data_IF_532732324745
#
_entry.id   IF_532732324745
#
_cell.length_a   1.000
_cell.length_b   1.000
_cell.length_c   1.000
_cell.angle_alpha   90.00
_cell.angle_beta   90.00
_cell.angle_gamma   90.00
#
_symmetry.space_group_name_H-M   'P 1'
#
loop_
_entity.id
_entity.type
_entity.pdbx_description
1 polymer ?
#
# COMPACT_ATOMS: atom_id res chain seq x y z
N UNK A 1 16.15 5.74 -3.86
CA UNK A 1 15.16 5.15 -2.92
C UNK A 1 14.50 6.05 -1.63
N UNK A 2 13.40 6.14 -1.85
CA UNK A 2 12.81 6.77 -0.47
C UNK A 2 12.32 6.37 0.89
N UNK A 3 12.69 6.79 2.22
CA UNK A 3 12.90 6.13 3.30
C UNK A 3 11.75 5.17 3.36
N UNK A 4 10.93 4.57 4.49
CA UNK A 4 9.89 4.01 5.04
C UNK A 4 9.36 5.52 5.24
N UNK A 5 7.61 5.24 4.91
CA UNK A 5 6.75 6.27 5.76
C UNK A 5 5.64 5.57 6.01
N UNK A 6 5.06 6.25 6.83
CA UNK A 6 3.99 5.78 7.14
C UNK A 6 2.29 6.66 6.46
N UNK A 7 1.82 5.90 5.75
CA UNK A 7 0.91 6.52 4.54
C UNK A 7 -0.51 6.93 5.37
N UNK A 8 -0.87 5.78 6.50
CA UNK A 8 -2.27 5.93 7.09
C UNK A 8 -2.26 5.06 8.47
N UNK A 9 -2.36 5.74 9.81
CA UNK A 9 -2.56 4.94 10.80
C UNK A 9 -4.19 5.37 11.35
N UNK A 10 -4.75 4.13 11.78
CA UNK A 10 -6.18 4.66 12.82
C UNK A 10 -5.98 3.74 14.04
N UNK A 11 -6.09 4.52 15.48
CA UNK A 11 -5.67 3.06 16.47
C UNK A 11 -4.48 1.65 16.44
N UNK A 12 -4.93 0.68 16.11
CA UNK A 12 -3.58 -0.27 15.79
C UNK A 12 -3.43 -1.00 14.71
N UNK A 13 -3.81 -0.25 13.65
CA UNK A 13 -3.71 -0.48 12.45
C UNK A 13 -2.80 0.99 11.51
N UNK A 14 -2.10 0.14 11.29
CA UNK A 14 -1.46 1.25 10.22
C UNK A 14 -1.06 0.42 8.19
N UNK A 15 -0.71 1.56 7.38
CA UNK A 15 -0.26 1.17 6.16
C UNK A 15 1.47 2.22 6.30
N UNK A 16 2.25 0.98 5.60
CA UNK A 16 3.48 1.55 5.88
C UNK A 16 3.97 1.77 4.21
N UNK A 17 4.11 2.67 3.76
CA UNK A 17 5.15 2.63 2.51
C UNK A 17 6.62 2.09 2.66
N UNK A 18 7.24 1.03 2.53
CA UNK A 18 8.06 -0.08 3.29
C UNK A 18 9.50 0.43 1.98
N UNK A 19 8.82 0.27 0.66
CA UNK A 19 9.76 0.52 -0.16
C UNK A 19 9.27 1.38 -1.53
N UNK A 20 10.05 2.42 -1.62
CA UNK A 20 9.88 3.17 -3.07
C UNK A 20 10.80 3.30 -3.75
N UNK A 21 11.33 2.84 -5.34
CA UNK A 21 12.59 2.93 -5.34
C UNK A 21 11.71 2.86 -7.27
N UNK A 22 12.93 4.12 -8.32
CA UNK A 22 12.48 3.71 -9.93
C UNK A 22 13.47 2.16 -10.29
N UNK A 23 12.58 1.63 -11.15
CA UNK A 23 12.96 0.17 -11.50
C UNK A 23 13.21 0.45 -12.98
N UNK A 24 12.77 1.41 -13.97
CA UNK A 24 13.05 1.73 -15.18
C UNK A 24 12.48 3.00 -15.56
N UNK A 25 13.16 3.77 -16.56
CA UNK A 25 12.16 5.35 -16.90
C UNK A 25 10.78 5.09 -16.87
N UNK A 26 10.46 6.13 -15.85
CA UNK A 26 8.97 5.96 -15.81
C UNK A 26 8.27 4.99 -15.13
N UNK A 27 8.64 4.13 -14.80
CA UNK A 27 8.59 3.25 -13.53
C UNK A 27 8.70 3.17 -12.11
N UNK A 28 7.99 2.80 -11.05
CA UNK A 28 8.51 2.91 -9.85
C UNK A 28 8.06 1.24 -9.06
N UNK A 29 8.80 1.10 -8.59
CA UNK A 29 8.68 -0.10 -7.60
C UNK A 29 8.00 0.31 -6.02
N UNK A 30 7.16 -0.34 -5.76
CA UNK A 30 6.88 0.34 -4.26
C UNK A 30 6.11 -0.91 -3.58
N UNK A 31 6.41 -1.19 -1.84
CA UNK A 31 6.23 -1.75 -1.67
C UNK A 31 5.61 -1.14 -0.16
N UNK A 32 4.20 -1.98 0.03
CA UNK A 32 3.31 -1.44 0.79
C UNK A 32 3.22 -2.82 2.35
N UNK A 33 3.66 -2.27 3.07
CA UNK A 33 2.89 -2.85 4.47
C UNK A 33 2.09 -2.31 5.06
N UNK A 34 0.56 -3.56 5.73
CA UNK A 34 -0.27 -3.34 5.98
C UNK A 34 0.19 -3.95 7.72
N UNK A 35 0.23 -3.50 9.04
CA UNK A 35 0.51 -4.02 10.13
C UNK A 35 -1.17 -3.62 10.85
N UNK A 36 -1.91 -4.82 11.69
CA UNK A 36 -2.73 -4.46 12.43
C UNK A 36 -2.40 -5.34 13.80
N UNK A 37 -3.20 -4.97 14.67
CA UNK A 37 -2.81 -5.24 16.21
C UNK A 37 -4.50 -5.54 16.79
N UNK A 38 -4.02 -6.66 18.01
CA UNK A 38 -5.38 -6.82 18.66
C UNK A 38 -6.65 -7.43 17.53
N UNK A 39 -7.14 -6.03 18.09
CA UNK A 39 -9.06 -6.46 17.50
C UNK A 39 -8.88 -5.75 15.99
N UNK A 40 -8.19 -5.45 15.33
CA UNK A 40 -7.90 -4.63 14.25
C UNK A 40 -7.36 -5.60 12.94
N UNK A 41 -5.55 -6.35 14.32
CA UNK A 41 -5.37 -7.75 13.36
C UNK A 41 -6.13 -9.18 13.65
N UNK A 42 -7.37 -9.38 14.61
CA UNK A 42 -8.27 -10.06 14.50
C UNK A 42 -8.53 -10.24 13.54
N UNK A 43 -9.72 -8.76 12.78
CA UNK A 43 -10.59 -8.48 11.97
C UNK A 43 -9.96 -8.22 10.80
N UNK A 44 -8.69 -8.11 10.42
CA UNK A 44 -8.18 -7.38 9.29
C UNK A 44 -7.57 -9.47 8.86
N UNK A 45 -7.57 -10.46 9.85
CA UNK A 45 -7.48 -11.93 9.41
C UNK A 45 -8.49 -12.70 8.66
N UNK A 46 -8.37 -13.24 7.58
CA UNK A 46 -9.70 -13.43 7.09
C UNK A 46 -9.64 -14.84 7.91
N UNK A 47 -10.89 -15.12 8.12
CA UNK A 47 -10.81 -16.87 8.14
C UNK A 47 -10.90 -17.36 6.84
N UNK A 48 -10.47 -18.34 6.53
CA UNK A 48 -9.52 -19.46 5.43
C UNK A 48 -11.39 -20.12 4.60
N UNK A 49 -12.17 -20.02 5.20
CA UNK A 49 -12.98 -20.65 4.86
C UNK A 49 -14.01 -19.24 4.25
N UNK A 50 -14.05 -18.14 4.30
CA UNK A 50 -14.35 -16.78 3.36
C UNK A 50 -13.50 -16.43 2.11
N UNK A 51 -12.71 -17.50 1.79
CA UNK A 51 -12.15 -16.84 0.22
C UNK A 51 -13.41 -16.29 -0.82
N UNK A 52 -13.24 -15.67 -1.26
CA UNK A 52 -14.36 -15.14 -2.08
C UNK A 52 -14.00 -15.60 -4.03
N UNK A 53 -14.86 -15.37 -4.34
CA UNK A 53 -14.91 -15.90 -5.76
C UNK A 53 -13.31 -15.64 -6.69
N UNK A 54 -12.36 -16.21 -7.26
CA UNK A 54 -11.36 -15.77 -7.88
C UNK A 54 -11.34 -14.02 -8.70
N UNK A 55 -12.64 -14.54 -9.16
CA UNK A 55 -12.88 -12.64 -10.07
C UNK A 55 -12.96 -11.86 -9.03
N UNK A 56 -13.50 -11.52 -7.49
CA UNK A 56 -13.57 -10.88 -6.83
C UNK A 56 -12.33 -10.42 -6.19
N UNK A 57 -12.13 -9.30 -5.99
CA UNK A 57 -11.31 -8.15 -5.46
C UNK A 57 -11.18 -9.07 -3.89
N UNK A 58 -10.10 -8.81 -3.32
CA UNK A 58 -9.77 -9.38 -2.15
C UNK A 58 -10.44 -8.53 -1.28
N UNK A 59 -11.81 -8.43 -0.70
CA UNK A 59 -12.55 -7.65 -0.27
C UNK A 59 -11.59 -7.67 1.59
N UNK A 60 -10.67 -6.73 1.93
CA UNK A 60 -10.12 -7.20 3.30
C UNK A 60 -8.16 -7.11 2.91
N UNK A 61 -7.94 -7.28 2.09
CA UNK A 61 -6.44 -6.86 1.80
C UNK A 61 -6.20 -4.89 1.74
N UNK A 62 -5.23 -4.55 2.02
CA UNK A 62 -4.98 -2.94 1.79
C UNK A 62 -4.98 -2.92 0.46
N UNK A 63 -5.17 -1.74 0.31
CA UNK A 63 -5.35 -0.94 -1.30
C UNK A 63 -4.47 0.00 -1.23
N UNK A 64 -4.08 0.20 -2.70
CA UNK A 64 -3.51 0.88 -3.31
C UNK A 64 -3.68 1.70 -4.32
N UNK A 65 -3.98 2.89 -4.55
CA UNK A 65 -4.35 3.80 -5.65
C UNK A 65 -3.38 5.10 -6.39
N UNK A 66 -3.37 4.93 -7.64
CA UNK A 66 -2.42 6.08 -7.87
C UNK A 66 -3.81 7.41 -8.34
N UNK A 67 -3.44 8.43 -7.60
CA UNK A 67 -3.91 9.46 -8.10
C UNK A 67 -3.52 10.59 -9.68
N UNK A 68 -4.41 10.57 -10.33
CA UNK A 68 -3.70 11.15 -11.93
C UNK A 68 -5.04 12.25 -11.80
N UNK A 69 -5.32 13.58 -11.98
CA UNK A 69 -5.62 14.55 -11.47
C UNK A 69 -7.11 14.31 -11.19
N UNK A 70 -8.68 14.11 -11.52
CA UNK A 70 -9.62 13.96 -10.80
C UNK A 70 -9.67 12.04 -10.49
N UNK A 71 -8.60 11.22 -11.37
CA UNK A 71 -9.50 9.83 -11.52
C UNK A 71 -8.00 9.19 -10.26
N UNK A 72 -8.57 8.31 -9.76
CA UNK A 72 -7.65 6.71 -8.71
C UNK A 72 -7.62 5.97 -9.40
N UNK A 73 -6.82 5.59 -10.08
CA UNK A 73 -6.68 4.27 -10.27
C UNK A 73 -5.42 3.02 -9.84
N UNK A 74 -6.06 2.14 -9.50
CA UNK A 74 -5.98 0.99 -8.59
C UNK A 74 -4.31 0.47 -8.73
N UNK A 75 -3.91 0.64 -8.51
CA UNK A 75 -2.26 -0.39 -8.75
C UNK A 75 -2.12 -1.30 -8.52
N UNK A 76 -1.39 -2.01 -9.93
CA UNK A 76 -0.95 -3.66 -10.30
C UNK A 76 -0.74 -4.08 -9.19
N UNK A 77 -1.08 -4.95 -8.61
CA UNK A 77 -0.76 -5.99 -7.30
C UNK A 77 0.13 -6.80 -8.32
N UNK A 78 1.19 -7.17 -8.08
CA UNK A 78 2.46 -7.98 -8.61
C UNK A 78 2.30 -9.09 -7.46
N UNK A 79 2.77 -8.93 -6.07
CA UNK A 79 2.81 -10.36 -5.08
C UNK A 79 2.45 -9.48 -4.10
N UNK A 80 1.69 -10.52 -3.50
CA UNK A 80 1.71 -10.76 -1.53
C UNK A 80 2.43 -11.99 -0.74
N UNK A 81 2.39 -11.67 0.27
CA UNK A 81 2.51 -12.09 1.40
C UNK A 81 1.91 -11.87 2.91
N UNK A 82 1.31 -12.81 3.34
CA UNK A 82 0.49 -12.39 5.07
C UNK A 82 1.35 -13.31 6.13
N UNK A 83 1.55 -12.69 7.09
CA UNK A 83 1.75 -13.30 8.51
C UNK A 83 1.07 -12.69 9.06
N UNK A 84 1.11 -13.33 10.54
CA UNK A 84 0.04 -13.21 11.79
C UNK A 84 -0.05 -14.24 12.88
N UNK A 85 -0.29 -13.79 13.90
CA UNK A 85 -0.72 -14.24 15.15
C UNK A 85 -2.13 -14.02 15.36
N UNK A 86 -2.60 -14.70 16.84
CA UNK A 86 -4.39 -14.72 17.19
C UNK A 86 -5.15 -13.15 17.13
N UNK A 87 -4.17 -12.20 17.50
CA UNK A 87 -3.94 -10.68 17.97
C UNK A 87 -2.91 -10.23 16.87
N UNK A 88 -2.38 -9.98 15.79
CA UNK A 88 -1.62 -9.56 14.64
C UNK A 88 -1.90 -10.09 13.56
N UNK A 89 -1.29 -8.79 12.45
CA UNK A 89 -2.00 -9.58 11.19
C UNK A 89 -0.35 -8.38 10.81
N UNK A 90 0.01 -9.26 9.65
CA UNK A 90 1.00 -8.48 9.06
C UNK A 90 1.18 -8.53 7.08
N UNK A 91 0.33 -7.43 6.31
CA UNK A 91 0.78 -7.87 5.07
C UNK A 91 1.27 -7.22 4.19
N UNK A 92 2.53 -7.73 3.58
CA UNK A 92 3.03 -6.88 2.46
C UNK A 92 2.61 -7.37 1.04
N UNK A 93 2.64 -6.39 0.27
CA UNK A 93 2.38 -6.34 -1.14
C UNK A 93 2.97 -5.49 -2.17
N UNK A 94 3.41 -5.87 -3.08
CA UNK A 94 4.11 -5.54 -4.41
C UNK A 94 3.63 -4.90 -5.51
N UNK A 95 4.02 -3.58 -5.97
CA UNK A 95 3.48 -2.55 -6.69
C UNK A 95 4.46 -2.50 -8.07
N UNK A 96 4.14 -2.18 -9.12
CA UNK A 96 4.74 -1.35 -9.99
C UNK A 96 3.85 -0.18 -10.44
N UNK A 97 4.26 0.80 -10.42
CA UNK A 97 3.58 2.13 -10.20
C UNK A 97 4.37 3.01 -11.47
N UNK A 98 3.49 3.52 -12.57
CA UNK A 98 4.01 4.28 -13.02
C UNK A 98 4.23 5.35 -12.22
N UNK A 99 5.73 6.39 -13.08
CA UNK A 99 6.39 7.71 -12.05
C UNK A 99 5.49 8.66 -12.63
N UNK A 100 5.25 9.45 -11.44
CA UNK A 100 4.38 10.62 -12.36
C UNK A 100 5.09 11.67 -12.37
N UNK A 101 4.49 12.25 -13.66
CA UNK A 101 5.79 13.46 -14.85
C UNK A 101 5.94 15.24 -13.96
N UNK A 102 5.20 15.42 -12.81
CA UNK A 102 5.12 16.56 -11.82
C UNK A 102 6.13 16.12 -10.77
N UNK A 103 6.65 14.89 -10.51
CA UNK A 103 7.74 14.05 -9.59
C UNK A 103 6.74 14.13 -8.00
N UNK A 104 5.66 14.34 -8.21
CA UNK A 104 4.95 13.79 -6.84
C UNK A 104 4.07 12.78 -7.09
N UNK A 105 4.51 11.55 -6.37
CA UNK A 105 3.31 10.47 -6.58
C UNK A 105 2.18 10.85 -5.24
N UNK A 106 1.07 11.01 -5.93
CA UNK A 106 -0.05 10.51 -5.07
C UNK A 106 -0.77 9.69 -5.46
N UNK A 107 -0.93 9.27 -3.68
CA UNK A 107 -1.38 7.73 -3.70
C UNK A 107 -2.88 8.30 -2.38
N UNK A 108 -3.95 7.02 -3.19
CA UNK A 108 -4.79 6.59 -2.62
C UNK A 108 -4.87 5.75 -1.65
N UNK A 109 -4.83 5.25 0.02
CA UNK A 109 -4.43 4.21 0.04
C UNK A 109 -5.74 3.95 1.30
N UNK A 110 -6.49 2.71 1.51
CA UNK A 110 -7.12 2.13 2.47
C UNK A 110 -6.98 0.85 2.85
N UNK A 111 -7.68 0.31 4.14
CA UNK A 111 -7.64 -1.07 4.66
C UNK A 111 -8.83 -1.43 5.35
N UNK A 112 -9.84 -1.85 4.99
CA UNK A 112 -11.37 -1.95 5.46
C UNK A 112 -11.22 -2.74 6.33
N UNK A 113 -10.81 -4.24 6.06
CA UNK A 113 -10.65 -5.14 7.17
C UNK A 113 -10.13 -4.59 8.63
N UNK A 114 -8.95 -3.66 8.67
CA UNK A 114 -8.57 -3.22 9.54
C UNK A 114 -8.87 -1.94 10.08
N UNK A 115 -9.70 -1.08 9.75
CA UNK A 115 -10.85 -0.51 10.00
C UNK A 115 -10.17 0.85 9.81
N UNK A 116 -9.07 0.91 8.52
CA UNK A 116 -8.70 1.93 7.81
C UNK A 116 -8.94 2.26 6.85
N UNK A 117 -9.92 3.80 6.76
CA UNK A 117 -10.46 4.66 5.84
C UNK A 117 -9.43 4.79 4.46
N UNK A 118 -10.25 5.43 4.14
CA UNK A 118 -9.17 5.96 2.77
C UNK A 118 -8.06 7.16 3.50
N UNK A 119 -7.27 7.45 3.01
CA UNK A 119 -6.30 8.26 3.54
C UNK A 119 -5.67 8.32 1.76
N UNK A 120 -5.28 9.73 1.82
CA UNK A 120 -4.16 10.19 0.42
C UNK A 120 -3.17 11.07 0.81
N UNK A 121 -2.26 10.54 0.46
CA UNK A 121 -0.35 10.57 0.78
C UNK A 121 -0.27 11.03 -0.78
N UNK A 122 0.60 12.54 -0.22
CA UNK A 122 1.33 13.00 -1.23
C UNK A 122 3.12 12.87 -1.33
N UNK A 123 3.64 11.92 -2.29
CA UNK A 123 4.85 11.71 -1.83
C UNK A 123 6.26 12.49 -2.83
N UNK A 124 7.19 13.63 -2.57
CA UNK A 124 7.93 14.23 -3.58
C UNK A 124 8.41 13.16 -3.60
N UNK A 125 9.57 12.82 -5.01
CA UNK A 125 10.19 12.08 -5.99
C UNK A 125 11.14 12.85 -5.70
N UNK A 126 12.73 12.35 -5.33
CA UNK A 126 13.75 13.19 -5.48
C UNK A 126 14.36 13.03 -7.39
N UNK A 127 14.26 14.10 -7.69
CA UNK A 127 14.51 13.81 -9.28
C UNK A 127 16.16 13.41 -9.41
N UNK A 128 15.81 12.49 -10.19
CA UNK A 128 16.99 11.61 -11.15
C UNK A 128 18.62 12.20 -10.96
N UNK A 129 18.75 13.73 -10.53
CA UNK A 129 19.83 14.46 -10.48
C UNK A 129 20.41 14.97 -9.08
N UNK A 130 19.83 14.39 -8.43
CA UNK A 130 20.52 14.77 -6.46
C UNK A 130 20.77 13.62 -5.85
N UNK A 131 21.28 12.53 -6.62
CA UNK A 131 22.42 11.85 -6.64
C UNK A 131 24.06 11.74 -6.47
N UNK A 132 24.57 13.17 -7.20
CA UNK A 132 26.02 14.05 -6.91
C UNK A 132 25.85 14.77 -5.96
N UNK A 133 26.14 14.64 -4.67
CA UNK A 133 26.73 15.32 -3.69
C UNK A 133 27.80 14.80 -2.49
#
# INVERSE_FOLDING_TARGET
MAPPQVLHRVGDAALVLTRLAAVEPGLLSATLTGVARDEAGKAARRDPAERPPADRPHRGEPVLAVVRGDEAVRATLTDAEATGGFWSYRTTQHFVLEAPHDGVLDLLVSWSAADLPEARARIPLASPHDTER
#
